data_IF_784419052444
#
_entry.id   IF_784419052444
#
_cell.length_a   1.000
_cell.length_b   1.000
_cell.length_c   1.000
_cell.angle_alpha   90.00
_cell.angle_beta   90.00
_cell.angle_gamma   90.00
#
_symmetry.space_group_name_H-M   'P 1'
#
loop_
_entity.id
_entity.type
_entity.pdbx_description
1 polymer ?
#
# COMPACT_ATOMS: atom_id res chain seq x y z
N UNK A 1 -27.67 -16.42 21.69
CA UNK A 1 -26.97 -16.67 20.39
C UNK A 1 -27.33 -15.22 19.54
N UNK A 2 -26.61 -14.41 19.93
CA UNK A 2 -25.97 -13.18 19.45
C UNK A 2 -25.29 -13.25 17.95
N UNK A 3 -26.22 -12.47 17.09
CA UNK A 3 -25.02 -12.11 15.97
C UNK A 3 -24.08 -11.13 16.40
N UNK A 4 -22.38 -11.91 16.14
CA UNK A 4 -21.32 -11.38 16.36
C UNK A 4 -21.24 -10.59 14.83
N UNK A 5 -21.34 -9.14 14.69
CA UNK A 5 -19.91 -8.29 14.15
C UNK A 5 -19.59 -8.84 13.35
N UNK A 6 -19.95 -9.39 11.68
CA UNK A 6 -19.64 -9.28 10.62
C UNK A 6 -19.51 -7.80 10.63
N UNK A 7 -18.15 -7.31 11.08
CA UNK A 7 -17.72 -5.58 10.23
C UNK A 7 -17.61 -5.83 8.97
N UNK A 8 -18.41 -5.29 7.97
CA UNK A 8 -18.23 -5.46 6.79
C UNK A 8 -16.41 -4.35 6.37
N UNK A 9 -15.54 -5.25 6.19
CA UNK A 9 -14.63 -4.51 5.88
C UNK A 9 -15.01 -3.77 4.50
N UNK A 10 -14.52 -2.80 4.14
CA UNK A 10 -15.04 -1.59 3.29
C UNK A 10 -13.83 -2.13 2.32
N UNK A 11 -14.63 -2.93 1.06
CA UNK A 11 -13.95 -3.72 -0.14
C UNK A 11 -13.13 -2.28 -0.83
N UNK A 12 -12.11 -2.49 -1.18
CA UNK A 12 -11.29 -2.10 -2.35
C UNK A 12 -11.23 -2.21 -3.17
N UNK A 13 -11.39 -2.48 -4.33
CA UNK A 13 -10.67 -2.64 -5.83
C UNK A 13 -9.94 -2.06 -6.20
N UNK A 14 -9.32 -2.79 -7.24
CA UNK A 14 -7.63 -2.77 -7.68
C UNK A 14 -6.79 -2.97 -7.37
N UNK A 15 -6.08 -4.10 -6.49
CA UNK A 15 -5.52 -4.70 -5.81
C UNK A 15 -5.91 -6.14 -5.79
N UNK A 16 -4.47 -6.58 -6.42
CA UNK A 16 -4.49 -8.22 -6.20
C UNK A 16 -4.33 -8.43 -4.99
N UNK A 17 -4.95 -9.12 -4.55
CA UNK A 17 -5.30 -10.42 -3.40
C UNK A 17 -3.65 -11.23 -4.12
N UNK A 18 -2.83 -11.21 -3.65
CA UNK A 18 -1.66 -11.85 -3.96
C UNK A 18 -2.07 -13.22 -4.05
N UNK A 19 -2.14 -12.80 -5.71
CA UNK A 19 -2.27 -14.75 -6.36
C UNK A 19 -1.44 -15.62 -6.21
N UNK A 20 -1.81 -16.86 -5.67
CA UNK A 20 -1.16 -17.75 -5.26
C UNK A 20 0.17 -18.19 -5.62
N UNK A 21 1.04 -17.71 -5.01
CA UNK A 21 2.41 -17.25 -5.40
C UNK A 21 3.51 -18.41 -5.51
N UNK A 22 3.59 -18.92 -6.54
CA UNK A 22 4.70 -19.91 -6.84
C UNK A 22 5.50 -20.04 -5.81
N UNK A 23 6.25 -21.32 -5.31
CA UNK A 23 7.06 -21.28 -4.11
C UNK A 23 8.05 -21.77 -4.85
N UNK A 24 8.46 -21.56 -6.35
CA UNK A 24 9.54 -21.58 -7.16
C UNK A 24 10.70 -19.95 -7.44
N UNK A 25 9.55 -19.25 -7.45
CA UNK A 25 10.17 -18.00 -6.67
C UNK A 25 10.05 -17.19 -5.14
N UNK A 26 9.60 -17.95 -4.07
CA UNK A 26 9.75 -17.40 -3.15
C UNK A 26 11.02 -17.90 -2.38
N UNK A 27 11.81 -16.66 -1.88
CA UNK A 27 13.11 -16.78 -1.42
C UNK A 27 13.79 -17.41 -0.14
N UNK A 28 13.35 -18.71 -0.79
CA UNK A 28 13.97 -20.10 0.60
C UNK A 28 15.56 -19.91 1.28
N UNK A 29 15.80 -19.74 0.30
CA UNK A 29 17.19 -19.84 0.95
C UNK A 29 18.17 -18.43 1.48
N UNK A 30 16.96 -17.28 1.50
CA UNK A 30 17.74 -16.03 1.95
C UNK A 30 16.94 -15.75 3.09
N UNK A 31 16.10 -16.89 3.71
CA UNK A 31 15.59 -16.43 5.30
C UNK A 31 16.69 -16.36 6.18
N UNK A 32 17.03 -15.68 6.65
CA UNK A 32 18.09 -15.10 7.63
C UNK A 32 17.34 -14.99 8.69
N UNK A 33 16.72 -15.84 9.65
CA UNK A 33 16.59 -15.83 10.60
C UNK A 33 17.76 -16.51 11.61
N UNK A 34 17.97 -15.96 12.49
CA UNK A 34 19.39 -15.67 13.55
C UNK A 34 18.89 -16.46 14.87
N UNK A 35 18.79 -17.24 15.66
CA UNK A 35 19.00 -17.52 16.75
C UNK A 35 20.25 -16.62 17.90
N UNK A 36 19.60 -15.45 18.91
CA UNK A 36 20.20 -15.58 19.78
C UNK A 36 20.11 -14.84 21.42
N UNK A 37 20.71 -15.38 22.22
CA UNK A 37 19.86 -15.74 23.86
C UNK A 37 20.63 -14.86 24.31
N UNK A 38 19.68 -13.71 24.96
CA UNK A 38 19.94 -12.43 25.65
C UNK A 38 19.52 -12.81 27.46
N UNK A 39 20.27 -11.99 28.58
CA UNK A 39 19.94 -11.72 29.33
C UNK A 39 18.53 -10.68 29.51
N UNK A 40 17.67 -11.01 30.31
CA UNK A 40 16.28 -9.69 30.71
C UNK A 40 17.17 -8.64 31.07
N UNK A 41 18.51 -8.51 31.78
CA UNK A 41 19.10 -7.47 32.28
C UNK A 41 20.09 -7.04 31.08
N UNK A 42 20.69 -7.74 30.34
CA UNK A 42 21.12 -7.20 28.81
C UNK A 42 20.13 -6.27 27.95
N UNK A 43 18.41 -6.94 27.84
CA UNK A 43 17.87 -6.37 26.94
C UNK A 43 17.75 -4.99 27.65
N UNK A 44 17.01 -4.73 28.59
CA UNK A 44 16.68 -3.72 29.75
C UNK A 44 17.45 -2.76 29.39
N UNK A 45 18.92 -3.02 29.94
CA UNK A 45 19.63 -1.75 29.31
C UNK A 45 19.79 -1.45 28.27
N UNK A 46 19.71 -2.12 26.83
CA UNK A 46 19.80 -1.96 25.70
C UNK A 46 18.24 -1.17 25.37
N UNK A 47 17.29 -1.49 25.89
CA UNK A 47 15.78 -0.63 26.00
C UNK A 47 16.08 0.79 26.40
N UNK A 48 16.61 0.82 27.26
CA UNK A 48 17.36 2.27 27.69
C UNK A 48 18.28 3.24 27.35
N UNK A 49 19.00 2.54 25.95
CA UNK A 49 19.87 2.58 25.64
C UNK A 49 19.08 3.33 24.24
N UNK A 50 17.84 2.91 23.97
CA UNK A 50 17.45 3.32 22.86
C UNK A 50 17.34 2.47 21.66
N UNK A 51 17.99 1.15 21.62
CA UNK A 51 18.44 0.16 21.36
C UNK A 51 17.26 -0.99 20.77
N UNK A 52 16.37 -0.76 21.48
CA UNK A 52 14.60 -1.49 20.76
C UNK A 52 13.76 -0.70 21.00
N UNK A 53 12.94 -0.57 19.68
CA UNK A 53 11.84 0.01 19.36
C UNK A 53 10.81 -0.82 19.98
N UNK A 54 10.49 -0.48 20.98
CA UNK A 54 9.01 -1.15 21.82
C UNK A 54 7.91 -0.42 21.85
N UNK A 55 7.65 1.09 21.12
CA UNK A 55 6.76 1.53 20.41
C UNK A 55 6.72 1.68 18.80
N UNK A 56 6.57 0.78 18.15
CA UNK A 56 5.87 0.74 16.67
C UNK A 56 4.61 1.18 16.87
N UNK A 57 3.68 2.57 16.75
CA UNK A 57 2.93 3.31 17.04
C UNK A 57 1.36 2.35 16.58
N UNK A 58 1.30 1.40 16.52
CA UNK A 58 0.39 0.32 15.72
C UNK A 58 0.24 -1.02 16.54
N UNK A 59 0.90 -1.21 17.56
CA UNK A 59 0.95 -2.37 18.78
C UNK A 59 0.13 -1.61 19.57
N UNK A 60 -0.98 -2.17 20.25
CA UNK A 60 -2.11 -2.20 20.96
C UNK A 60 -1.29 -1.64 22.21
N UNK A 61 -2.07 -0.56 22.87
CA UNK A 61 -1.84 -0.31 23.92
C UNK A 61 -1.59 -1.48 24.41
N UNK A 62 -0.43 -1.03 25.55
CA UNK A 62 -0.48 -2.33 26.70
C UNK A 62 -1.35 -3.39 27.22
N UNK A 63 -2.27 -4.18 27.01
CA UNK A 63 -2.85 -5.05 27.08
C UNK A 63 -3.15 -5.96 28.34
N UNK A 64 -1.64 -6.43 28.86
CA UNK A 64 -1.62 -6.99 29.78
C UNK A 64 -2.07 -6.49 31.27
N UNK A 65 -2.82 -7.07 32.03
CA UNK A 65 -3.52 -7.18 33.33
C UNK A 65 -2.65 -7.25 34.62
N UNK A 66 -2.21 -6.78 35.79
CA UNK A 66 -1.39 -7.18 36.54
C UNK A 66 -1.04 -8.49 36.79
N UNK A 67 -2.43 -9.35 36.91
CA UNK A 67 -2.24 -10.49 37.28
C UNK A 67 -1.15 -11.50 35.67
N UNK A 68 -1.29 -10.80 34.85
CA UNK A 68 -0.31 -11.61 33.54
C UNK A 68 1.07 -11.23 33.84
N UNK A 69 1.14 -9.88 34.62
CA UNK A 69 2.27 -9.70 34.33
C UNK A 69 3.12 -10.36 35.59
N UNK A 70 2.47 -9.96 36.79
CA UNK A 70 2.81 -11.19 37.83
C UNK A 70 3.11 -12.31 37.64
N UNK A 71 2.30 -13.15 36.69
CA UNK A 71 2.71 -14.64 36.04
C UNK A 71 3.97 -14.44 35.39
N UNK A 72 4.39 -13.68 34.46
CA UNK A 72 5.76 -13.56 34.47
C UNK A 72 6.87 -13.86 34.67
N UNK A 73 7.08 -12.62 36.14
CA UNK A 73 8.14 -12.47 36.90
C UNK A 73 7.90 -13.99 37.72
N UNK A 74 6.46 -14.16 38.63
CA UNK A 74 6.74 -15.44 38.75
C UNK A 74 7.83 -16.65 37.87
N UNK A 75 7.29 -17.10 36.82
CA UNK A 75 8.17 -17.78 35.93
C UNK A 75 9.35 -17.42 36.35
N UNK A 76 9.77 -16.47 35.69
CA UNK A 76 11.43 -16.09 36.00
C UNK A 76 11.47 -16.31 36.69
N UNK A 77 11.23 -16.02 38.18
CA UNK A 77 11.99 -16.26 39.49
C UNK A 77 11.99 -18.32 39.13
N UNK A 78 10.93 -18.64 39.22
CA UNK A 78 10.90 -19.94 38.98
C UNK A 78 11.51 -21.01 38.39
N UNK A 79 12.24 -20.11 37.20
CA UNK A 79 12.90 -20.53 36.08
C UNK A 79 12.49 -21.65 35.11
N UNK A 80 11.16 -20.91 34.93
CA UNK A 80 10.49 -21.61 33.69
C UNK A 80 10.70 -21.56 32.61
N UNK A 81 10.95 -22.51 31.76
CA UNK A 81 11.51 -21.58 30.21
C UNK A 81 10.35 -20.59 29.43
N UNK A 82 10.61 -19.56 29.41
CA UNK A 82 9.83 -18.63 28.68
C UNK A 82 10.07 -18.91 27.00
N UNK A 83 8.54 -18.72 26.29
CA UNK A 83 8.62 -18.57 24.94
C UNK A 83 9.45 -17.73 24.47
N UNK A 84 9.46 -18.21 23.29
CA UNK A 84 10.66 -17.48 22.13
C UNK A 84 10.09 -16.50 22.00
N UNK A 85 11.15 -14.77 21.96
CA UNK A 85 10.88 -13.56 21.24
C UNK A 85 11.06 -13.67 19.75
N UNK A 86 9.90 -12.93 18.90
CA UNK A 86 10.55 -12.69 17.24
C UNK A 86 11.04 -11.10 17.65
N UNK A 87 11.49 -11.24 16.93
CA UNK A 87 12.10 -9.51 16.68
C UNK A 87 12.77 -9.32 15.47
N UNK A 88 12.51 -8.10 14.67
CA UNK A 88 13.83 -8.01 13.64
C UNK A 88 14.45 -6.86 13.46
N UNK A 89 15.62 -6.81 12.95
CA UNK A 89 16.59 -5.76 12.72
C UNK A 89 15.89 -4.61 11.95
N UNK A 90 16.45 -3.83 12.49
CA UNK A 90 16.11 -2.21 10.95
C UNK A 90 17.62 -2.57 10.26
N UNK A 91 17.67 -1.38 9.54
CA UNK A 91 18.62 -1.18 9.04
C UNK A 91 20.06 -0.60 9.15
N UNK A 92 19.91 0.07 10.41
CA UNK A 92 20.20 1.16 11.52
C UNK A 92 21.17 -0.37 12.80
N UNK A 93 20.62 -1.05 12.60
CA UNK A 93 20.77 -2.34 13.98
C UNK A 93 20.13 -2.14 15.26
N UNK A 94 19.29 -1.36 15.44
CA UNK A 94 17.85 -1.40 16.15
C UNK A 94 17.21 -2.80 16.03
N UNK A 95 16.71 -2.92 16.78
CA UNK A 95 15.88 -4.02 17.26
C UNK A 95 14.38 -3.79 17.57
N UNK A 96 13.53 -4.18 16.50
CA UNK A 96 11.98 -4.35 16.18
C UNK A 96 11.08 -5.21 17.07
N UNK A 97 10.12 -5.24 18.12
CA UNK A 97 9.57 -5.88 18.65
C UNK A 97 8.71 -6.87 17.83
N UNK A 98 8.52 -7.69 17.31
CA UNK A 98 7.67 -8.69 16.02
C UNK A 98 6.60 -9.05 17.62
N UNK A 99 7.21 -10.06 18.44
CA UNK A 99 6.29 -10.97 19.13
C UNK A 99 7.39 -10.58 20.39
N UNK A 100 6.42 -10.63 21.35
CA UNK A 100 6.86 -10.51 22.96
C UNK A 100 6.77 -9.17 23.52
N UNK A 101 6.39 -8.08 22.44
CA UNK A 101 6.59 -6.59 23.46
C UNK A 101 5.88 -6.55 25.14
N UNK A 102 4.31 -7.55 24.99
CA UNK A 102 3.75 -7.57 26.42
C UNK A 102 5.08 -7.92 27.41
N UNK A 103 5.70 -8.47 26.86
CA UNK A 103 6.92 -9.57 27.91
C UNK A 103 7.99 -8.84 28.34
N UNK A 104 8.87 -8.15 27.70
CA UNK A 104 9.36 -7.28 27.42
C UNK A 104 9.24 -5.51 28.29
N UNK A 105 8.24 -5.27 27.84
CA UNK A 105 7.30 -4.33 28.76
C UNK A 105 6.93 -4.47 30.18
N UNK A 106 6.83 -5.86 30.38
CA UNK A 106 6.64 -6.55 31.93
C UNK A 106 7.86 -6.07 32.55
N UNK A 107 9.06 -6.62 31.89
CA UNK A 107 10.11 -6.97 32.33
C UNK A 107 10.78 -5.69 33.03
N UNK A 108 10.29 -5.00 31.80
CA UNK A 108 11.10 -3.07 31.69
C UNK A 108 10.22 -2.39 32.90
N UNK A 109 9.12 -2.61 33.31
CA UNK A 109 8.05 -2.09 34.43
C UNK A 109 8.36 -2.56 35.39
N UNK A 110 8.80 -3.33 35.67
CA UNK A 110 9.11 -4.42 37.21
C UNK A 110 10.32 -4.00 37.60
N UNK A 111 11.61 -4.27 36.68
CA UNK A 111 12.71 -3.51 36.85
C UNK A 111 12.92 -1.90 37.56
N UNK A 112 11.94 -1.43 36.90
CA UNK A 112 11.86 -0.05 36.81
C UNK A 112 11.05 0.45 38.41
N UNK A 113 10.67 -0.68 38.93
CA UNK A 113 9.96 -0.35 40.23
C UNK A 113 8.25 0.19 39.80
N UNK A 114 8.26 -0.11 38.50
CA UNK A 114 6.57 0.56 38.34
C UNK A 114 5.38 0.10 38.87
N UNK A 115 5.93 -1.61 39.17
CA UNK A 115 4.67 -2.05 39.70
C UNK A 115 5.29 -2.88 41.01
N UNK A 116 4.32 -3.53 41.86
CA UNK A 116 4.78 -5.18 42.60
C UNK A 116 3.79 -6.17 42.35
N UNK A 117 4.60 -7.02 43.16
CA UNK A 117 4.03 -8.55 43.20
C UNK A 117 3.11 -9.27 44.13
N UNK A 118 1.49 -8.15 43.27
CA UNK A 118 0.62 -8.63 43.62
C UNK A 118 0.05 -9.68 43.76
N UNK A 119 -0.88 -10.50 44.25
CA UNK A 119 -1.41 -12.02 45.00
C UNK A 119 -0.29 -13.18 44.39
N UNK A 120 0.62 -12.72 44.83
CA UNK A 120 1.30 -13.96 44.65
C UNK A 120 1.46 -14.52 45.81
N UNK A 121 1.80 -16.24 46.31
CA UNK A 121 1.73 -17.03 47.37
C UNK A 121 0.69 -17.20 48.65
N UNK A 122 1.34 -17.78 49.21
CA UNK A 122 0.33 -18.15 50.88
C UNK A 122 0.01 -16.64 51.44
N UNK A 123 -0.81 -16.56 52.36
CA UNK A 123 -0.95 -15.63 53.34
C UNK A 123 0.01 -15.80 54.18
N UNK A 124 1.28 -15.42 54.06
CA UNK A 124 2.76 -15.51 54.99
C UNK A 124 3.10 -14.37 55.00
N UNK A 125 3.47 -13.69 55.99
CA UNK A 125 3.82 -12.23 56.07
C UNK A 125 5.51 -12.41 55.93
N UNK A 126 6.42 -13.41 55.65
CA UNK A 126 7.51 -13.55 55.65
C UNK A 126 7.78 -13.76 54.17
N UNK A 127 6.72 -13.77 53.23
CA UNK A 127 7.40 -14.05 52.06
C UNK A 127 8.27 -12.81 51.17
N UNK A 128 9.10 -13.57 50.76
CA UNK A 128 10.11 -13.05 50.11
C UNK A 128 10.06 -12.16 48.88
N UNK A 129 8.62 -12.80 48.23
CA UNK A 129 7.94 -11.68 46.91
C UNK A 129 7.06 -10.89 46.64
N UNK A 130 6.18 -11.46 47.77
CA UNK A 130 4.80 -10.95 48.05
C UNK A 130 4.98 -9.74 48.09
N UNK A 131 4.35 -8.55 46.86
CA UNK A 131 3.77 -7.24 47.68
C UNK A 131 5.06 -6.10 47.18
N UNK A 132 6.56 -6.91 46.80
CA UNK A 132 7.36 -6.41 46.97
C UNK A 132 7.96 -5.88 45.44
N UNK A 133 8.29 -4.36 45.41
CA UNK A 133 8.70 -4.27 44.00
C UNK A 133 10.36 -4.95 43.96
N UNK A 134 10.66 -4.69 42.67
CA UNK A 134 12.30 -5.23 41.89
C UNK A 134 13.19 -4.94 43.26
N UNK A 135 13.28 -3.78 43.67
CA UNK A 135 14.43 -2.68 44.19
C UNK A 135 14.60 -3.44 45.97
N UNK A 136 13.13 -4.64 45.95
CA UNK A 136 12.85 -4.50 47.37
C UNK A 136 13.29 -6.09 47.69
N UNK A 137 13.70 -6.95 46.86
CA UNK A 137 14.06 -8.00 46.35
C UNK A 137 15.35 -8.43 47.49
N UNK A 138 15.28 -9.58 47.67
CA UNK A 138 16.89 -10.27 48.26
C UNK A 138 17.45 -9.73 46.84
N UNK A 139 18.54 -9.58 46.96
CA UNK A 139 20.09 -9.53 45.78
C UNK A 139 19.76 -10.81 44.94
N UNK A 140 19.67 -12.09 45.32
CA UNK A 140 19.82 -13.46 44.91
C UNK A 140 18.41 -13.88 43.79
N UNK A 141 17.46 -12.94 43.96
CA UNK A 141 16.04 -12.88 43.45
C UNK A 141 16.13 -11.56 42.22
N UNK A 142 16.82 -10.77 42.76
CA UNK A 142 17.12 -9.75 41.65
C UNK A 142 17.86 -9.97 40.22
N UNK A 143 18.98 -10.76 41.18
CA UNK A 143 20.12 -11.79 39.80
C UNK A 143 19.09 -12.27 38.92
N UNK A 144 18.51 -13.36 40.20
CA UNK A 144 17.22 -14.25 39.21
C UNK A 144 16.76 -13.62 38.04
N UNK A 145 15.97 -12.86 38.25
CA UNK A 145 15.29 -11.87 37.37
C UNK A 145 16.39 -11.29 36.10
N UNK A 146 17.16 -10.94 36.73
CA UNK A 146 18.37 -10.30 35.52
C UNK A 146 18.70 -10.89 34.69
N UNK A 147 19.13 -12.12 34.86
CA UNK A 147 20.03 -13.43 33.87
C UNK A 147 18.64 -14.53 33.59
N UNK A 148 17.66 -14.02 33.82
CA UNK A 148 16.37 -14.31 33.14
C UNK A 148 16.90 -15.10 31.38
N UNK A 149 17.29 -16.08 31.33
CA UNK A 149 17.76 -16.10 29.43
C UNK A 149 16.52 -15.96 28.62
N UNK A 150 16.68 -15.29 27.52
CA UNK A 150 15.58 -14.82 26.65
C UNK A 150 16.16 -15.54 25.87
N UNK A 151 15.31 -16.61 24.75
CA UNK A 151 15.59 -17.16 23.06
C UNK A 151 15.03 -15.82 22.18
N UNK A 152 15.94 -14.72 21.22
CA UNK A 152 15.54 -14.40 20.61
C UNK A 152 15.80 -15.27 18.82
N UNK A 153 14.74 -14.92 18.05
CA UNK A 153 15.01 -15.18 16.65
C UNK A 153 14.61 -13.87 16.23
N UNK A 154 16.16 -13.31 15.92
CA UNK A 154 16.03 -12.00 14.74
C UNK A 154 15.42 -11.92 13.20
N UNK A 155 15.08 -11.31 12.85
CA UNK A 155 14.59 -11.41 11.30
C UNK A 155 15.83 -10.06 10.80
N UNK A 156 16.62 -10.79 9.67
CA UNK A 156 17.78 -9.94 9.10
C UNK A 156 17.13 -8.96 8.83
N UNK A 157 17.35 -7.42 8.68
CA UNK A 157 17.01 -6.47 7.84
C UNK A 157 17.57 -6.77 6.27
N UNK A 158 18.20 -7.71 6.06
CA UNK A 158 18.51 -7.81 4.43
C UNK A 158 17.40 -9.53 3.87
N UNK A 159 16.91 -9.64 4.53
CA UNK A 159 15.99 -10.82 4.23
C UNK A 159 15.17 -9.62 2.93
N UNK A 160 14.49 -10.52 2.22
CA UNK A 160 13.58 -9.97 1.23
C UNK A 160 11.90 -9.51 2.09
N UNK A 161 11.60 -8.44 1.53
CA UNK A 161 10.15 -8.00 2.65
C UNK A 161 9.42 -9.16 2.74
N UNK A 162 9.31 -9.39 1.32
CA UNK A 162 7.98 -10.46 1.56
C UNK A 162 7.69 -11.85 2.49
N UNK A 163 9.58 -12.40 2.65
CA UNK A 163 10.14 -13.28 3.76
C UNK A 163 10.06 -12.46 5.00
N UNK A 164 10.28 -11.44 5.22
CA UNK A 164 9.85 -10.33 6.64
C UNK A 164 8.22 -10.31 6.68
N UNK A 165 7.47 -10.30 5.56
CA UNK A 165 6.04 -10.04 6.19
C UNK A 165 5.36 -11.11 6.16
N UNK A 166 5.56 -12.42 5.65
CA UNK A 166 5.17 -13.65 6.20
C UNK A 166 5.82 -14.53 7.73
N UNK A 167 7.05 -14.32 7.47
CA UNK A 167 7.17 -14.74 9.05
C UNK A 167 6.29 -14.08 9.82
N UNK A 168 6.61 -12.68 9.80
CA UNK A 168 5.95 -11.57 10.55
C UNK A 168 4.54 -12.07 11.13
N UNK A 169 3.59 -12.30 9.88
CA UNK A 169 2.21 -12.69 9.68
C UNK A 169 2.34 -14.76 10.33
N UNK A 170 3.19 -15.21 10.31
CA UNK A 170 2.97 -16.75 10.96
C UNK A 170 3.90 -16.21 12.36
N UNK A 171 4.58 -15.96 12.49
CA UNK A 171 4.72 -16.00 13.81
C UNK A 171 3.81 -15.28 15.14
N UNK A 172 2.89 -14.10 14.93
CA UNK A 172 2.56 -13.40 15.64
C UNK A 172 1.15 -13.80 15.99
N UNK A 173 1.57 -14.04 17.40
CA UNK A 173 0.69 -15.24 18.59
C UNK A 173 -0.64 -14.49 18.55
N UNK A 174 -0.82 -12.98 18.39
CA UNK A 174 -1.55 -11.51 19.12
C UNK A 174 -2.81 -11.74 18.01
N UNK A 175 -3.38 -10.54 17.47
CA UNK A 175 -4.40 -9.95 16.52
C UNK A 175 -3.94 -10.21 15.44
N UNK A 176 -3.64 -11.25 14.43
CA UNK A 176 -3.18 -10.66 12.73
C UNK A 176 -3.03 -9.31 12.81
N UNK A 177 -1.96 -8.37 11.76
CA UNK A 177 -1.75 -7.85 11.52
C UNK A 177 -1.81 -7.64 9.87
N UNK A 178 -2.34 -6.37 9.46
CA UNK A 178 -2.33 -6.66 8.20
C UNK A 178 -0.77 -6.54 7.66
N UNK A 179 -0.80 -6.94 6.03
CA UNK A 179 0.65 -5.97 5.96
C UNK A 179 1.37 -4.98 5.74
N UNK A 180 -0.16 -3.84 5.68
CA UNK A 180 0.97 -2.32 6.03
C UNK A 180 0.88 -2.25 7.11
N UNK A 181 0.61 -2.73 8.63
CA UNK A 181 0.64 -2.60 9.61
C UNK A 181 2.10 -2.88 10.35
N UNK A 182 2.33 -3.98 9.58
CA UNK A 182 3.46 -5.12 9.88
C UNK A 182 4.66 -4.10 8.96
N UNK A 183 4.87 -3.11 7.58
CA UNK A 183 5.75 -2.31 7.22
C UNK A 183 5.57 -0.69 8.00
N UNK A 184 4.39 -0.37 8.27
CA UNK A 184 4.10 0.85 9.81
C UNK A 184 5.24 -0.33 11.08
N UNK A 185 6.00 -1.20 11.31
CA UNK A 185 6.78 -1.40 12.00
C UNK A 185 8.02 -1.33 11.48
N UNK A 186 8.55 -2.11 10.20
CA UNK A 186 9.82 -2.07 9.94
C UNK A 186 10.18 -1.05 9.30
N UNK A 187 9.18 -0.16 8.95
CA UNK A 187 9.93 0.65 8.58
C UNK A 187 9.76 2.53 9.30
N UNK A 188 9.36 2.02 10.20
CA UNK A 188 9.41 3.19 11.41
C UNK A 188 10.53 4.10 11.21
N UNK A 189 9.58 5.28 10.74
CA UNK A 189 10.68 6.53 11.08
C UNK A 189 10.14 7.57 9.69
N UNK A 190 10.19 8.92 9.09
CA UNK A 190 9.80 10.14 8.59
C UNK A 190 9.02 9.25 7.95
N UNK A 191 9.05 8.18 7.02
CA UNK A 191 8.07 7.72 6.22
C UNK A 191 6.85 6.89 6.83
N UNK A 192 6.34 6.23 7.93
CA UNK A 192 5.39 6.19 8.51
C UNK A 192 4.62 7.21 9.35
N UNK A 193 5.57 8.70 9.57
CA UNK A 193 4.95 9.55 10.02
C UNK A 193 4.13 10.23 8.45
N UNK A 194 4.92 10.62 7.48
CA UNK A 194 4.59 10.89 6.38
C UNK A 194 3.32 10.39 6.04
N UNK A 195 2.68 8.97 6.02
CA UNK A 195 1.37 8.18 5.58
C UNK A 195 0.97 8.70 6.55
N UNK A 196 0.58 8.83 8.13
CA UNK A 196 -0.07 9.07 9.21
C UNK A 196 -0.30 10.14 8.66
N UNK A 197 0.33 11.40 8.47
CA UNK A 197 0.07 12.48 8.51
C UNK A 197 -0.61 13.01 6.85
N UNK A 198 -0.24 12.10 5.90
CA UNK A 198 -1.03 11.92 4.87
C UNK A 198 -2.35 11.50 4.97
N UNK A 199 -2.76 10.85 5.88
CA UNK A 199 -4.17 10.16 5.53
C UNK A 199 -4.91 10.34 6.64
N UNK A 200 -4.68 11.63 7.64
CA UNK A 200 -4.88 12.17 8.08
C UNK A 200 -5.36 13.81 8.00
N UNK A 201 -4.95 14.20 6.47
CA UNK A 201 -5.28 15.53 5.61
C UNK A 201 -6.90 15.32 5.43
N UNK A 202 -7.25 16.63 5.33
CA UNK A 202 -8.64 17.25 4.84
C UNK A 202 -8.50 16.56 3.43
N UNK A 203 -7.69 16.94 2.47
CA UNK A 203 -7.66 16.93 0.96
C UNK A 203 -8.01 15.56 0.80
N UNK A 204 -7.29 14.49 1.66
CA UNK A 204 -6.95 12.65 1.09
C UNK A 204 -8.37 12.50 1.45
N UNK A 205 -9.22 13.01 2.85
CA UNK A 205 -10.41 12.83 3.69
C UNK A 205 -11.00 12.76 2.92
N UNK A 206 -11.49 14.11 2.38
CA UNK A 206 -12.08 14.27 1.14
C UNK A 206 -12.52 13.98 -0.36
N UNK A 207 -11.47 13.54 -0.65
CA UNK A 207 -11.09 13.03 -2.16
C UNK A 207 -11.48 10.96 -2.05
N UNK A 208 -10.81 10.82 -0.66
CA UNK A 208 -10.72 9.57 -0.88
C UNK A 208 -12.11 9.07 0.00
N UNK A 209 -12.54 9.79 1.02
CA UNK A 209 -13.12 9.21 2.37
C UNK A 209 -13.65 8.03 2.79
N UNK A 210 -12.69 7.75 3.37
CA UNK A 210 -12.45 6.31 4.01
C UNK A 210 -12.83 6.18 5.30
N UNK A 211 -12.88 4.78 5.01
CA UNK A 211 -14.58 4.19 6.01
C UNK A 211 -13.62 3.48 6.92
N UNK A 212 -14.08 3.81 8.07
CA UNK A 212 -13.53 3.19 9.59
C UNK A 212 -12.34 2.28 9.44
N UNK A 213 -12.94 0.59 8.83
CA UNK A 213 -12.13 -0.36 8.71
C UNK A 213 -11.17 0.32 8.49
N UNK A 214 -10.86 1.03 6.93
CA UNK A 214 -9.46 1.12 6.22
C UNK A 214 -8.41 1.70 7.37
N UNK A 215 -8.69 2.85 8.16
CA UNK A 215 -8.56 3.65 9.39
C UNK A 215 -7.57 2.09 10.38
N UNK A 216 -8.08 1.01 10.31
CA UNK A 216 -8.39 0.50 11.28
C UNK A 216 -7.39 -0.81 10.97
N UNK A 217 -7.08 -1.09 9.41
CA UNK A 217 -6.31 -2.14 9.22
C UNK A 217 -5.09 -1.32 8.52
N UNK A 218 -5.12 0.45 8.64
CA UNK A 218 -4.05 1.16 8.11
C UNK A 218 -4.08 0.40 6.18
N UNK A 219 -5.49 0.62 5.95
CA UNK A 219 -5.10 0.44 4.22
C UNK A 219 -5.66 1.62 3.80
N UNK A 220 -5.69 2.59 4.58
CA UNK A 220 -5.57 4.28 3.99
C UNK A 220 -4.05 4.67 3.56
N UNK A 221 -3.13 4.37 4.67
CA UNK A 221 -1.63 4.61 4.52
C UNK A 221 -1.33 3.11 3.07
N UNK A 222 -1.30 2.24 3.58
CA UNK A 222 -1.48 1.33 2.21
C UNK A 222 -1.10 2.09 0.69
N UNK A 223 -2.66 2.39 0.49
CA UNK A 223 -2.92 3.41 -0.36
C UNK A 223 -2.13 4.47 -0.47
N UNK A 224 -2.00 5.34 0.03
CA UNK A 224 -0.60 6.39 0.55
C UNK A 224 0.67 6.04 -0.02
N UNK A 225 0.96 4.80 0.73
CA UNK A 225 2.41 4.49 -0.09
C UNK A 225 2.60 4.02 -1.12
N UNK A 226 1.81 3.50 -1.71
CA UNK A 226 1.67 3.43 -3.20
C UNK A 226 1.74 4.71 -3.72
N UNK A 227 0.86 5.76 -3.40
CA UNK A 227 1.38 7.07 -4.04
C UNK A 227 2.67 6.91 -4.28
N UNK A 228 3.89 7.10 -3.04
CA UNK A 228 4.98 7.38 -2.41
C UNK A 228 5.41 6.31 -3.38
N UNK A 229 5.77 5.14 -3.35
CA UNK A 229 6.56 4.19 -4.25
C UNK A 229 6.58 4.90 -5.33
N UNK A 230 5.41 5.62 -6.45
CA UNK A 230 5.03 5.48 -7.89
C UNK A 230 5.91 7.09 -8.29
N UNK A 231 5.73 7.55 -6.91
CA UNK A 231 6.17 9.27 -6.82
C UNK A 231 7.96 9.14 -7.01
N UNK A 232 8.26 8.33 -5.88
CA UNK A 232 9.76 8.05 -5.73
C UNK A 232 10.58 7.64 -6.78
N UNK A 233 10.09 6.20 -6.99
CA UNK A 233 10.77 5.05 -7.65
C UNK A 233 10.44 5.43 -9.37
N UNK A 234 11.62 4.99 -9.99
CA UNK A 234 11.07 4.97 -11.92
C UNK A 234 9.83 3.89 -12.03
N UNK A 235 8.92 3.78 -12.50
CA UNK A 235 8.47 2.92 -12.93
C UNK A 235 9.17 1.80 -13.87
N UNK A 236 10.00 2.32 -14.05
CA UNK A 236 10.88 1.04 -15.02
C UNK A 236 11.59 0.20 -13.98
N UNK A 237 11.91 0.22 -12.87
CA UNK A 237 12.23 -0.42 -11.55
C UNK A 237 11.30 -1.07 -11.12
N UNK A 238 9.83 -1.23 -11.60
CA UNK A 238 8.64 -2.36 -11.22
C UNK A 238 9.21 -3.29 -12.10
N UNK A 239 9.19 -4.46 -11.04
CA UNK A 239 9.26 -5.73 -11.51
C UNK A 239 7.96 -6.93 -11.00
N UNK A 240 7.66 -6.65 -10.69
CA UNK A 240 6.27 -7.25 -10.38
C UNK A 240 6.29 -7.59 -9.19
N UNK A 241 6.84 -7.34 -8.58
CA UNK A 241 7.02 -7.35 -6.86
C UNK A 241 6.50 -6.45 -6.22
N UNK A 242 5.02 -5.94 -6.30
CA UNK A 242 4.58 -4.81 -5.01
C UNK A 242 5.12 -4.43 -3.74
N UNK A 243 4.88 -5.91 -3.23
CA UNK A 243 5.62 -5.47 -1.62
C UNK A 243 7.08 -4.93 -1.64
N UNK A 244 7.78 -5.40 -2.26
CA UNK A 244 9.59 -4.92 -2.46
C UNK A 244 9.52 -2.96 -3.17
N UNK A 245 8.64 -3.19 -3.60
CA UNK A 245 8.75 -2.16 -4.53
C UNK A 245 8.29 -0.73 -3.42
N UNK A 246 6.90 -1.00 -2.67
CA UNK A 246 6.35 -0.78 -1.45
C UNK A 246 7.13 -0.06 -0.37
N UNK A 247 8.25 -0.97 -0.24
CA UNK A 247 9.35 -0.93 1.17
C UNK A 247 10.44 -0.33 0.47
N UNK A 248 11.31 -0.37 -0.38
CA UNK A 248 11.62 0.49 -1.36
C UNK A 248 11.52 2.00 -0.97
N UNK A 249 10.31 2.27 -1.24
CA UNK A 249 9.79 3.86 -1.15
C UNK A 249 10.10 4.24 0.46
N UNK A 250 9.78 3.26 1.22
CA UNK A 250 9.69 3.44 2.64
C UNK A 250 11.34 3.86 2.83
N UNK A 251 12.35 3.25 2.61
CA UNK A 251 13.43 3.18 3.05
C UNK A 251 13.80 4.15 2.11
N UNK A 252 13.80 4.48 0.99
CA UNK A 252 13.99 5.88 1.07
C UNK A 252 13.23 7.46 1.35
N UNK A 253 12.44 7.29 2.05
CA UNK A 253 11.43 8.28 2.29
C UNK A 253 12.73 8.73 3.87
N UNK A 254 12.57 7.41 4.51
CA UNK A 254 13.14 7.27 6.23
C UNK A 254 14.86 7.98 5.77
N UNK A 255 15.55 8.24 4.55
CA UNK A 255 16.67 8.80 4.49
C UNK A 255 16.80 9.87 3.64
N UNK A 256 15.47 10.59 3.31
CA UNK A 256 15.12 11.52 2.77
C UNK A 256 15.16 12.80 3.34
N UNK A 257 15.81 13.96 2.84
CA UNK A 257 16.17 15.31 3.60
C UNK A 257 14.88 15.37 3.42
N UNK A 258 14.16 16.35 4.63
CA UNK A 258 12.99 16.87 5.12
C UNK A 258 12.56 18.07 4.33
N UNK A 259 13.28 18.70 3.55
CA UNK A 259 12.83 19.77 2.48
C UNK A 259 11.82 19.19 1.22
N UNK A 260 12.77 17.43 1.09
CA UNK A 260 12.23 16.58 -0.58
C UNK A 260 10.84 15.78 0.02
N UNK A 261 10.40 15.42 1.85
CA UNK A 261 9.85 14.95 2.39
C UNK A 261 8.47 16.24 2.55
N UNK A 262 8.85 17.33 2.76
CA UNK A 262 7.55 18.29 2.74
C UNK A 262 7.79 18.38 1.42
N UNK A 263 7.65 18.85 0.37
CA UNK A 263 7.57 19.02 -1.40
C UNK A 263 6.88 18.16 -1.71
N UNK A 264 7.01 16.48 -1.12
CA UNK A 264 5.94 15.26 -1.76
C UNK A 264 5.29 16.02 -1.06
N UNK A 265 4.71 16.49 0.36
CA UNK A 265 3.87 16.20 1.06
C UNK A 265 2.71 17.55 0.22
N UNK A 266 3.20 18.27 -0.46
CA UNK A 266 2.74 19.39 -0.91
C UNK A 266 1.88 19.04 -2.04
N UNK A 267 2.72 18.23 -3.04
CA UNK A 267 2.64 17.94 -4.23
C UNK A 267 1.47 16.45 -3.95
N UNK A 268 1.74 15.61 -2.71
CA UNK A 268 0.24 14.91 -2.71
C UNK A 268 -0.95 15.52 -2.20
N UNK A 269 -1.03 16.80 -1.50
CA UNK A 269 -1.67 17.71 -0.75
C UNK A 269 -2.47 18.25 -2.17
N UNK A 270 -2.11 18.83 -2.96
CA UNK A 270 -2.20 19.43 -4.04
C UNK A 270 -3.32 18.41 -5.34
N UNK A 271 -2.53 17.46 -5.13
CA UNK A 271 -2.84 16.07 -6.11
C UNK A 271 -4.19 15.60 -5.71
N UNK A 272 -4.46 15.65 -3.85
CA UNK A 272 -5.83 15.10 -3.15
C UNK A 272 -6.72 16.43 -3.99
N UNK A 273 -6.23 17.70 -3.31
CA UNK A 273 -7.59 18.50 -3.66
C UNK A 273 -7.91 19.28 -5.04
N UNK A 274 -6.75 18.85 -6.15
CA UNK A 274 -7.51 18.53 -7.22
C UNK A 274 -8.14 17.70 -7.59
N UNK A 275 -8.09 16.33 -7.36
CA UNK A 275 -8.91 15.05 -8.03
C UNK A 275 -10.21 15.37 -7.22
N UNK A 276 -10.24 15.98 -6.16
CA UNK A 276 -11.92 16.38 -4.96
C UNK A 276 -12.59 17.33 -6.15
N UNK A 277 -11.74 18.50 -6.29
CA UNK A 277 -12.14 19.92 -7.07
C UNK A 277 -13.07 19.05 -8.27
N UNK A 278 -12.19 18.37 -8.97
CA UNK A 278 -12.97 17.70 -10.53
C UNK A 278 -13.84 16.61 -10.50
N UNK A 279 -13.52 15.78 -9.31
CA UNK A 279 -14.14 14.88 -9.60
C UNK A 279 -15.25 14.16 -8.23
N UNK A 280 -14.90 15.09 -7.09
CA UNK A 280 -15.85 15.07 -6.11
C UNK A 280 -15.96 13.67 -5.43
N UNK A 281 -17.13 13.18 -5.38
CA UNK A 281 -17.28 12.37 -4.23
C UNK A 281 -16.95 10.88 -5.03
N UNK A 282 -16.49 11.12 -6.42
CA UNK A 282 -16.12 10.14 -7.37
C UNK A 282 -14.70 9.74 -7.98
N UNK A 283 -13.91 10.83 -7.00
CA UNK A 283 -12.70 10.78 -7.08
C UNK A 283 -12.28 9.03 -6.73
N UNK A 284 -10.94 8.34 -7.19
CA UNK A 284 -10.61 7.02 -7.77
C UNK A 284 -11.63 5.92 -7.67
N UNK A 285 -12.57 6.39 -8.07
CA UNK A 285 -13.92 5.43 -8.26
C UNK A 285 -14.19 5.25 -9.77
N UNK A 286 -14.56 4.10 -10.33
CA UNK A 286 -14.74 3.38 -11.74
C UNK A 286 -16.61 4.38 -11.65
N UNK A 287 -17.35 4.47 -10.84
CA UNK A 287 -18.45 4.79 -11.03
C UNK A 287 -18.85 6.64 -11.33
N UNK A 288 -17.58 7.51 -11.75
CA UNK A 288 -17.49 8.29 -12.64
C UNK A 288 -18.23 8.43 -13.85
N UNK A 289 -17.79 7.12 -14.53
CA UNK A 289 -18.24 6.95 -16.04
C UNK A 289 -19.73 6.17 -16.17
N UNK A 290 -19.73 5.42 -14.97
CA UNK A 290 -20.84 4.48 -15.16
C UNK A 290 -22.58 4.91 -14.38
N UNK A 291 -22.35 5.65 -13.21
CA UNK A 291 -23.33 6.50 -12.21
C UNK A 291 -22.66 7.52 -11.68
N UNK A 292 -22.72 8.59 -11.95
CA UNK A 292 -21.94 9.52 -10.76
C UNK A 292 -22.70 9.94 -9.38
N UNK A 293 -24.11 9.13 -9.63
CA UNK A 293 -24.93 9.71 -8.26
C UNK A 293 -24.89 8.21 -7.38
N UNK A 294 -23.78 7.40 -7.55
CA UNK A 294 -23.62 6.31 -6.59
C UNK A 294 -22.36 6.17 -6.58
N UNK A 295 -21.96 6.07 -5.10
CA UNK A 295 -20.39 5.84 -4.77
C UNK A 295 -20.26 4.21 -4.72
N UNK A 296 -19.13 3.98 -5.48
CA UNK A 296 -18.71 2.67 -5.58
C UNK A 296 -17.45 2.66 -5.15
N UNK A 297 -16.74 1.52 -4.56
CA UNK A 297 -15.47 0.77 -3.78
C UNK A 297 -14.79 1.92 -4.45
N UNK A 298 -13.36 2.38 -3.83
CA UNK A 298 -12.34 2.61 -4.08
C UNK A 298 -11.45 2.02 -4.74
N UNK A 299 -11.17 2.33 -6.09
CA UNK A 299 -10.42 1.89 -7.11
C UNK A 299 -8.74 2.08 -6.74
N UNK A 300 -7.78 1.30 -5.68
CA UNK A 300 -6.63 1.77 -5.67
C UNK A 300 -5.12 2.11 -6.84
N UNK A 301 -5.64 1.01 -8.32
CA UNK A 301 -4.94 0.78 -9.30
C UNK A 301 -5.28 2.16 -10.09
N UNK A 302 -6.46 2.83 -9.68
CA UNK A 302 -7.04 4.32 -10.31
C UNK A 302 -5.94 5.29 -9.31
N UNK A 303 -6.51 5.08 -7.85
CA UNK A 303 -5.33 5.75 -7.09
C UNK A 303 -4.01 6.30 -7.10
N UNK A 304 -3.38 4.92 -7.29
CA UNK A 304 -1.35 5.16 -7.41
C UNK A 304 -1.37 6.02 -8.82
N UNK A 305 -2.23 5.77 -9.86
CA UNK A 305 -1.92 6.62 -11.72
C UNK A 305 -1.99 7.85 -11.41
N UNK A 306 -3.45 8.14 -10.91
CA UNK A 306 -4.12 9.35 -11.45
C UNK A 306 -3.40 10.48 -9.92
N UNK A 307 -3.34 9.85 -8.86
CA UNK A 307 -2.75 10.66 -8.10
C UNK A 307 -1.32 10.87 -7.71
N UNK A 308 -0.34 9.85 -8.38
CA UNK A 308 1.10 10.47 -9.21
C UNK A 308 1.34 11.24 -10.15
N UNK A 309 0.23 11.55 -10.73
CA UNK A 309 0.29 11.86 -12.22
C UNK A 309 0.02 13.39 -12.03
N UNK A 310 -0.97 13.37 -11.12
CA UNK A 310 -1.37 14.98 -11.00
C UNK A 310 -0.66 15.61 -9.97
N UNK A 311 0.43 14.23 -9.09
CA UNK A 311 1.14 15.59 -7.82
C UNK A 311 2.31 15.76 -8.99
N UNK A 312 2.88 15.26 -10.21
CA UNK A 312 3.47 15.79 -10.71
C UNK A 312 3.14 16.85 -11.77
N UNK A 313 1.70 16.97 -12.07
CA UNK A 313 1.59 18.18 -12.73
C UNK A 313 0.72 18.98 -12.11
N UNK A 314 0.59 19.23 -11.43
CA UNK A 314 -0.70 19.74 -10.73
C UNK A 314 -0.70 21.21 -10.96
N UNK A 315 0.36 22.34 -11.15
CA UNK A 315 0.46 23.48 -11.84
C UNK A 315 -0.12 23.53 -12.80
N UNK A 316 -0.05 22.80 -13.74
CA UNK A 316 -0.08 22.92 -15.14
C UNK A 316 -2.17 22.78 -15.46
N UNK A 317 -2.07 21.38 -14.34
CA UNK A 317 -3.68 20.67 -14.72
C UNK A 317 -4.57 21.73 -14.00
N UNK A 318 -3.99 22.37 -12.60
CA UNK A 318 -4.90 23.61 -11.86
C UNK A 318 -5.58 24.78 -12.55
N UNK A 319 -4.75 24.74 -14.23
CA UNK A 319 -5.44 25.92 -14.90
C UNK A 319 -6.34 25.89 -15.94
N UNK A 320 -6.40 24.58 -16.25
CA UNK A 320 -7.31 23.87 -17.02
C UNK A 320 -8.83 23.66 -16.65
N UNK A 321 -9.45 23.59 -17.63
CA UNK A 321 -10.89 22.98 -17.35
C UNK A 321 -11.50 22.14 -16.88
N UNK A 322 -11.90 22.29 -15.82
CA UNK A 322 -12.08 20.86 -14.89
C UNK A 322 -13.05 19.93 -15.55
N UNK A 323 -13.93 20.49 -16.30
CA UNK A 323 -15.19 19.73 -17.10
C UNK A 323 -14.14 19.09 -18.33
N UNK A 324 -13.71 19.62 -19.04
CA UNK A 324 -12.79 19.25 -19.58
C UNK A 324 -11.46 17.59 -19.24
N UNK A 325 -11.20 18.07 -18.29
CA UNK A 325 -10.30 16.95 -17.42
C UNK A 325 -11.40 16.17 -16.71
N UNK A 326 -12.38 16.31 -16.44
CA UNK A 326 -13.62 15.15 -15.78
C UNK A 326 -13.86 13.89 -17.07
N UNK A 327 -14.05 14.64 -18.44
CA UNK A 327 -14.80 13.90 -19.58
C UNK A 327 -13.49 13.29 -20.07
N UNK A 328 -12.15 13.61 -19.67
CA UNK A 328 -10.85 12.86 -20.28
C UNK A 328 -10.71 11.27 -19.36
N UNK A 329 -11.31 11.98 -18.15
CA UNK A 329 -11.21 10.08 -16.92
C UNK A 329 -12.53 9.47 -17.40
N UNK A 330 -13.19 10.10 -17.33
CA UNK A 330 -14.70 9.41 -18.40
C UNK A 330 -14.25 8.12 -19.49
N UNK A 331 -13.86 9.17 -20.17
CA UNK A 331 -13.35 8.70 -21.64
C UNK A 331 -12.44 7.46 -21.37
N UNK A 332 -11.25 7.76 -20.34
CA UNK A 332 -10.41 6.44 -19.80
C UNK A 332 -10.77 5.53 -19.27
N UNK A 333 -11.89 5.50 -18.49
CA UNK A 333 -12.60 4.73 -18.04
C UNK A 333 -13.58 3.69 -18.84
N UNK A 334 -13.42 4.10 -20.10
CA UNK A 334 -14.69 3.61 -20.86
C UNK A 334 -13.68 2.85 -22.17
N UNK A 335 -12.30 3.15 -22.06
CA UNK A 335 -11.93 2.61 -22.37
C UNK A 335 -11.13 1.03 -22.23
N UNK A 336 -11.98 0.06 -23.08
CA UNK A 336 -11.60 -1.41 -22.22
C UNK A 336 -9.70 -1.33 -21.86
N UNK A 337 -9.07 -1.74 -22.94
CA UNK A 337 -7.32 -1.66 -22.36
C UNK A 337 -7.00 -0.92 -20.79
N UNK A 338 -7.59 0.22 -21.10
CA UNK A 338 -7.56 1.18 -19.22
C UNK A 338 -8.27 0.59 -18.25
N UNK A 339 -9.00 0.36 -19.05
CA UNK A 339 -10.55 -0.29 -17.45
C UNK A 339 -9.84 -1.62 -16.86
N UNK A 340 -9.23 -2.67 -18.12
CA UNK A 340 -8.48 -3.90 -17.85
C UNK A 340 -7.52 -3.40 -16.47
N UNK A 341 -6.52 -3.12 -17.29
CA UNK A 341 -5.30 -2.20 -16.13
C UNK A 341 -5.50 -2.11 -14.87
N UNK A 342 -6.52 -1.59 -14.49
CA UNK A 342 -6.99 -1.14 -13.18
C UNK A 342 -8.24 -1.93 -12.66
N UNK A 343 -8.51 -2.80 -13.19
CA UNK A 343 -9.06 -4.04 -12.91
C UNK A 343 -8.67 -5.55 -12.20
N UNK A 344 -8.35 -5.83 -13.82
CA UNK A 344 -7.50 -7.29 -13.65
C UNK A 344 -5.72 -7.78 -13.75
N UNK A 345 -5.26 -8.49 -12.86
CA UNK A 345 -3.77 -8.75 -12.90
C UNK A 345 -3.45 -7.26 -12.39
N UNK A 346 -3.84 -6.29 -11.68
CA UNK A 346 -3.19 -4.84 -11.51
C UNK A 346 -1.89 -4.38 -10.78
N UNK A 347 -1.47 -5.93 -10.20
CA UNK A 347 0.19 -6.15 -9.95
C UNK A 347 1.26 -6.24 -10.69
N UNK A 348 0.85 -6.52 -12.02
CA UNK A 348 1.75 -7.26 -13.31
C UNK A 348 2.62 -6.39 -13.63
N UNK A 349 3.49 -6.76 -14.39
CA UNK A 349 4.39 -5.49 -14.74
C UNK A 349 3.99 -4.56 -15.95
N UNK A 350 3.15 -5.29 -17.08
CA UNK A 350 2.63 -4.48 -18.21
C UNK A 350 1.44 -3.81 -17.97
N UNK A 351 0.52 -4.00 -16.86
CA UNK A 351 -0.36 -3.35 -17.03
C UNK A 351 -0.10 -1.66 -15.96
N UNK A 352 0.72 -2.18 -14.54
CA UNK A 352 1.25 -1.05 -14.35
C UNK A 352 1.97 0.21 -15.10
N UNK A 353 2.99 -0.42 -15.95
CA UNK A 353 3.19 0.38 -16.87
C UNK A 353 2.41 1.16 -17.76
N UNK A 354 1.39 0.70 -18.49
CA UNK A 354 0.49 0.56 -19.56
C UNK A 354 -0.09 2.03 -18.93
N UNK A 355 -0.89 1.45 -17.75
CA UNK A 355 -1.81 2.79 -17.03
C UNK A 355 -0.82 3.87 -16.60
N UNK A 356 0.24 3.91 -15.97
CA UNK A 356 0.79 4.66 -15.63
C UNK A 356 1.27 5.96 -16.82
N UNK A 357 1.53 5.04 -18.24
CA UNK A 357 2.11 5.94 -19.26
C UNK A 357 0.98 6.34 -19.88
N UNK A 358 -0.22 6.04 -20.01
CA UNK A 358 -1.19 6.30 -20.57
C UNK A 358 -1.54 7.79 -19.63
N UNK A 359 -2.07 7.30 -18.40
CA UNK A 359 -2.27 8.74 -17.92
C UNK A 359 -1.28 9.78 -17.88
N UNK A 360 -0.09 9.22 -17.80
CA UNK A 360 0.86 10.75 -18.30
C UNK A 360 0.61 10.95 -20.12
N UNK A 361 0.24 10.42 -20.67
CA UNK A 361 0.24 10.78 -21.88
C UNK A 361 -0.93 11.79 -22.05
N UNK A 362 -2.39 11.67 -21.32
CA UNK A 362 -3.46 11.93 -21.24
C UNK A 362 -3.31 13.12 -20.25
N UNK A 363 -2.61 13.56 -19.06
CA UNK A 363 -2.84 14.39 -18.11
C UNK A 363 -1.23 15.16 -17.67
N UNK A 364 -0.50 14.67 -18.20
CA UNK A 364 0.94 15.26 -17.92
C UNK A 364 1.97 16.29 -19.10
N UNK A 365 1.43 15.62 -20.18
CA UNK A 365 2.54 15.61 -21.57
C UNK A 365 1.36 16.74 -22.43
N UNK A 366 0.77 15.72 -22.92
CA UNK A 366 -0.25 16.68 -24.00
C UNK A 366 -1.72 17.14 -23.80
N UNK A 367 -1.38 18.05 -22.86
CA UNK A 367 -2.76 18.27 -22.27
C UNK A 367 -3.71 19.45 -23.06
N UNK A 368 -3.34 19.68 -24.28
CA UNK A 368 -3.96 20.39 -25.64
C UNK A 368 -4.64 19.48 -26.50
N UNK A 369 -4.30 18.64 -26.42
CA UNK A 369 -4.90 16.82 -27.38
C UNK A 369 -5.96 16.58 -26.84
N UNK A 370 -6.96 16.40 -27.23
CA UNK A 370 -8.60 15.63 -26.76
C UNK A 370 -7.66 13.95 -26.52
N UNK A 371 -8.46 13.45 -25.82
CA UNK A 371 -8.38 12.38 -25.38
C UNK A 371 -8.02 10.78 -25.95
N UNK A 372 -8.83 10.69 -27.11
CA UNK A 372 -8.67 10.29 -28.30
C UNK A 372 -7.36 10.28 -29.20
N UNK A 373 -7.07 11.66 -29.28
CA UNK A 373 -5.86 11.53 -29.95
C UNK A 373 -4.21 11.39 -29.40
N UNK A 374 -4.74 11.17 -27.72
CA UNK A 374 -3.71 10.97 -26.80
C UNK A 374 -3.55 9.30 -26.92
N UNK A 375 -4.85 8.74 -26.35
CA UNK A 375 -5.05 7.06 -26.83
C UNK A 375 -4.03 6.89 -28.28
N UNK A 376 -4.66 7.14 -29.17
CA UNK A 376 -3.67 6.70 -30.87
C UNK A 376 -2.71 6.78 -30.96
N UNK A 377 -2.30 8.51 -30.37
CA UNK A 377 -0.51 8.30 -30.09
C UNK A 377 0.27 7.35 -29.39
N UNK A 378 -0.22 6.92 -28.10
CA UNK A 378 0.03 6.24 -27.13
C UNK A 378 0.31 4.73 -27.86
N UNK A 379 -0.71 4.33 -28.28
CA UNK A 379 -0.87 2.61 -28.81
C UNK A 379 -0.08 2.50 -30.26
N UNK A 380 0.14 4.00 -31.28
CA UNK A 380 0.74 3.62 -31.99
C UNK A 380 2.30 4.03 -31.44
N UNK A 381 2.84 4.19 -30.69
CA UNK A 381 3.94 4.83 -30.05
C UNK A 381 4.40 3.38 -29.68
N UNK A 382 4.15 2.14 -29.34
CA UNK A 382 4.32 0.54 -29.36
C UNK A 382 4.84 0.03 -30.39
N UNK A 383 4.44 0.68 -31.63
CA UNK A 383 4.88 0.13 -32.79
C UNK A 383 6.10 0.64 -33.42
N UNK A 384 7.27 -0.47 -33.77
CA UNK A 384 8.56 -0.09 -33.94
C UNK A 384 8.68 0.70 -35.20
N UNK A 385 7.56 2.23 -35.64
CA UNK A 385 7.69 2.93 -37.06
C UNK A 385 7.74 3.79 -36.63
N UNK A 386 7.77 5.03 -37.01
CA UNK A 386 7.85 6.63 -36.71
C UNK A 386 6.86 6.69 -36.85
N UNK A 387 6.31 7.29 -35.96
CA UNK A 387 4.67 7.71 -35.59
C UNK A 387 4.53 8.58 -36.80
N UNK A 388 3.60 8.93 -37.89
CA UNK A 388 3.30 9.33 -38.97
C UNK A 388 2.23 10.07 -38.97
N UNK A 389 2.46 11.75 -38.37
CA UNK A 389 1.30 12.74 -37.86
C UNK A 389 0.06 12.68 -38.78
N UNK A 390 0.21 11.95 -40.09
CA UNK A 390 -1.01 12.01 -40.79
C UNK A 390 -1.56 10.96 -40.53
N UNK A 391 -1.01 9.81 -40.24
CA UNK A 391 -2.02 8.49 -39.58
C UNK A 391 -2.77 8.96 -38.75
N UNK A 392 -2.20 9.37 -37.82
CA UNK A 392 -2.73 9.96 -36.24
C UNK A 392 -4.26 10.47 -36.54
N UNK A 393 -4.01 12.13 -37.23
CA UNK A 393 -5.21 12.89 -38.16
C UNK A 393 -5.88 12.01 -38.45
N UNK A 394 -5.91 11.17 -39.75
CA UNK A 394 -6.69 10.25 -40.35
C UNK A 394 -7.14 9.50 -39.20
N UNK A 395 -7.19 8.61 -38.83
CA UNK A 395 -7.51 8.07 -37.51
C UNK A 395 -8.53 8.92 -36.29
N UNK A 396 -7.86 9.97 -36.02
CA UNK A 396 -8.90 10.80 -35.00
C UNK A 396 -9.92 11.63 -36.03
N UNK A 397 -9.69 11.59 -37.78
CA UNK A 397 -10.99 12.03 -38.17
C UNK A 397 -12.07 11.03 -38.36
N UNK A 398 -11.36 9.90 -38.78
CA UNK A 398 -12.59 8.64 -38.82
C UNK A 398 -12.99 8.57 -37.57
N UNK A 399 -12.85 8.62 -36.48
CA UNK A 399 -13.22 8.50 -35.35
C UNK A 399 -14.42 9.50 -35.00
N UNK A 400 -14.10 10.68 -35.53
CA UNK A 400 -14.83 11.74 -34.98
C UNK A 400 -16.01 12.13 -35.96
N UNK A 401 -15.75 11.25 -37.36
CA UNK A 401 -16.48 11.57 -38.55
C UNK A 401 -17.90 10.36 -37.81
N UNK A 402 -17.40 9.05 -37.14
CA UNK A 402 -18.46 7.62 -36.86
C UNK A 402 -18.96 8.38 -35.59
N UNK A 403 -18.24 8.93 -34.67
CA UNK A 403 -18.81 9.50 -33.55
C UNK A 403 -20.41 10.48 -33.80
N UNK A 404 -20.15 11.32 -34.46
CA UNK A 404 -21.02 12.85 -35.34
C UNK A 404 -22.28 11.65 -35.89
N UNK A 405 -21.94 10.53 -36.57
CA UNK A 405 -22.78 10.18 -37.66
C UNK A 405 -23.91 9.60 -36.98
N UNK A 406 -25.22 9.72 -37.66
CA UNK A 406 -26.54 9.53 -36.90
C UNK A 406 -26.95 8.40 -37.40
N UNK A 407 -26.37 7.48 -38.38
CA UNK A 407 -26.63 5.73 -38.97
C UNK A 407 -26.80 5.07 -38.23
N UNK A 408 -27.60 4.11 -38.02
CA UNK A 408 -28.12 2.99 -37.74
C UNK A 408 -26.15 2.04 -37.23
N UNK A 409 -26.10 1.41 -35.98
CA UNK A 409 -25.19 0.54 -35.64
C UNK A 409 -24.52 -0.27 -37.08
N UNK A 410 -25.46 -0.82 -37.51
CA UNK A 410 -24.97 -1.57 -38.50
C UNK A 410 -23.81 -0.74 -39.66
N UNK A 411 -24.35 0.24 -40.14
CA UNK A 411 -24.17 1.75 -41.30
C UNK A 411 -22.62 2.01 -40.49
N UNK A 412 -22.66 2.10 -39.19
CA UNK A 412 -21.54 2.71 -38.98
C UNK A 412 -19.91 2.01 -38.73
N UNK A 413 -20.66 0.81 -38.30
CA UNK A 413 -19.85 -0.11 -38.04
C UNK A 413 -18.96 -0.73 -39.34
N UNK A 414 -19.99 -1.20 -40.12
CA UNK A 414 -19.34 -1.38 -41.74
C UNK A 414 -18.72 -0.05 -42.28
N UNK A 415 -19.14 1.46 -41.92
CA UNK A 415 -18.12 2.40 -42.17
C UNK A 415 -16.57 2.35 -41.69
N UNK A 416 -16.65 2.16 -40.46
CA UNK A 416 -15.34 1.93 -39.31
C UNK A 416 -14.65 0.52 -39.75
N UNK A 417 -15.20 -0.32 -40.04
CA UNK A 417 -14.46 -1.64 -40.95
C UNK A 417 -13.52 -1.01 -41.59
N UNK A 418 -14.46 -0.05 -42.77
CA UNK A 418 -13.70 -0.11 -44.33
C UNK A 418 -12.56 0.88 -44.26
N UNK A 419 -13.00 2.32 -43.44
CA UNK A 419 -12.38 3.23 -42.95
C UNK A 419 -10.68 2.99 -42.37
N UNK A 420 -11.16 1.99 -41.44
CA UNK A 420 -9.94 1.69 -40.58
C UNK A 420 -9.01 0.61 -41.02
N UNK A 421 -9.60 -0.06 -42.35
CA UNK A 421 -8.70 -1.18 -42.34
C UNK A 421 -8.47 -0.26 -44.15
N UNK A 422 -8.79 0.95 -44.48
CA UNK A 422 -7.91 1.63 -45.61
C UNK A 422 -6.55 2.56 -45.09
N UNK A 423 -6.74 2.67 -43.91
CA UNK A 423 -5.66 3.40 -43.33
C UNK A 423 -5.04 2.57 -43.37
N UNK A 424 -5.14 1.36 -42.42
CA UNK A 424 -4.14 0.63 -41.99
C UNK A 424 -3.40 0.31 -43.10
N UNK A 425 -3.95 -0.24 -44.46
CA UNK A 425 -3.42 -0.52 -45.65
C UNK A 425 -2.41 0.50 -45.94
N UNK A 426 -2.96 1.61 -46.30
CA UNK A 426 -1.60 2.99 -46.59
C UNK A 426 -0.79 2.69 -45.89
N UNK A 427 -0.46 2.68 -44.87
CA UNK A 427 0.92 2.41 -43.74
C UNK A 427 1.21 0.87 -43.42
N UNK A 428 1.00 -0.13 -44.32
CA UNK A 428 1.99 -1.04 -44.52
C UNK A 428 1.87 -2.09 -43.27
N UNK A 429 0.75 -1.57 -41.83
CA UNK A 429 0.75 -2.76 -41.20
C UNK A 429 0.20 -4.10 -41.45
N UNK A 430 1.10 -5.01 -41.22
CA UNK A 430 0.94 -6.67 -41.20
C UNK A 430 -0.15 -6.68 -40.16
N UNK A 431 -0.46 -6.06 -38.94
CA UNK A 431 -1.82 -6.04 -38.27
C UNK A 431 -2.18 -5.21 -37.27
N UNK A 432 -3.87 -5.41 -37.48
CA UNK A 432 -4.31 -4.17 -36.80
C UNK A 432 -3.97 -3.81 -35.53
N UNK A 433 -3.57 -2.78 -34.91
CA UNK A 433 -3.22 -2.64 -33.48
C UNK A 433 -4.70 -2.95 -32.89
N UNK A 434 -5.03 -4.58 -31.91
CA UNK A 434 -6.16 -4.31 -31.20
C UNK A 434 -6.89 -3.58 -30.05
N UNK A 435 -5.94 -2.54 -29.58
CA UNK A 435 -5.95 -1.34 -28.61
C UNK A 435 -6.74 0.03 -29.47
N UNK A 436 -6.26 -0.01 -30.70
CA UNK A 436 -7.24 0.96 -31.54
C UNK A 436 -8.26 1.10 -31.92
N UNK A 437 -8.65 -0.43 -32.40
CA UNK A 437 -10.00 -1.11 -32.75
C UNK A 437 -10.81 -0.70 -31.91
N UNK A 438 -10.38 -1.56 -29.91
CA UNK A 438 -11.32 -1.60 -29.21
C UNK A 438 -11.51 0.25 -28.56
N UNK A 439 -10.44 1.00 -29.03
CA UNK A 439 -11.49 2.43 -28.58
C UNK A 439 -12.37 3.00 -29.49
N UNK A 440 -12.37 2.60 -31.13
CA UNK A 440 -13.51 2.04 -31.80
C UNK A 440 -14.61 1.86 -31.15
N UNK A 441 -14.87 0.64 -30.77
CA UNK A 441 -15.53 0.26 -30.33
C UNK A 441 -16.22 0.71 -29.06
N UNK A 442 -15.87 1.12 -28.84
CA UNK A 442 -16.27 2.26 -27.40
C UNK A 442 -17.52 2.92 -27.92
N UNK A 443 -16.97 3.85 -29.46
CA UNK A 443 -18.34 4.80 -29.61
C UNK A 443 -19.27 3.83 -29.78
N UNK A 444 -19.48 2.54 -30.16
CA UNK A 444 -20.88 1.71 -30.16
C UNK A 444 -21.93 0.91 -29.00
N UNK A 445 -21.13 1.86 -27.99
CA UNK A 445 -21.81 1.34 -26.95
C UNK A 445 -21.62 0.07 -26.12
N UNK A 446 -21.24 -0.86 -27.67
CA UNK A 446 -21.81 -2.98 -27.27
C UNK A 446 -20.53 -3.35 -26.53
N UNK A 447 -19.00 -2.54 -25.63
CA UNK A 447 -18.48 -3.38 -25.20
C UNK A 447 -19.23 -3.71 -23.93
N UNK A 448 -20.32 -4.83 -23.82
CA UNK A 448 -20.54 -5.99 -22.83
C UNK A 448 -19.29 -6.75 -22.48
N UNK A 449 -18.24 -5.70 -21.66
CA UNK A 449 -18.06 -7.17 -20.93
C UNK A 449 -18.45 -8.19 -20.52
N UNK A 450 -17.39 -9.54 -21.14
CA UNK A 450 -18.42 -10.90 -20.69
C UNK A 450 -17.79 -11.09 -19.09
N UNK A 451 -17.97 -10.15 -18.54
CA UNK A 451 -17.60 -10.53 -17.20
C UNK A 451 -18.86 -10.11 -16.22
N UNK A 452 -20.13 -9.91 -17.11
CA UNK A 452 -21.63 -10.28 -16.30
C UNK A 452 -21.90 -11.68 -16.62
N UNK A 453 -21.10 -13.14 -16.17
CA UNK A 453 -21.80 -13.95 -15.66
C UNK A 453 -20.62 -14.48 -14.13
#
# INVERSE_FOLDING_TARGET
>A
MTNLDLEYQAEVEGLDEGNSESWADYPLDTVFVRKDQRTVGEIITRIKKGRYKLDPEFQRDYVWNINQQVRLIESSLMRIPLPVLYVAEDVDGRIIVVDGLQRLTTFFKYINDEFSLKNIGSNDPDDLIRDKKFSQLPIHLQERIEDTQLTLYILDSKAPERARLDIFERVNSGVPLTRQQMRNCLYSGPATKFLKDASNSLPFIQAVTPAQSMKKTMRDREIINRFCAFYINSIDDYKGEMEDYLAEALLKINVMPQHDIDTMMIDFIKSMSLNFKIFGKNSFRKSIARNPNQRTVLNVSLFDTISTCFALNWSKLEKLDHIMLKDKLIFLLQYPPFYDSITLSTNNTYNIRYRHQLVNKVFGHDLDKTCVQNIIEFELSHFNTSIDNEMVKSLVKCYENIAMSSAPFNERYSLFNNEFENIFMKYNFKYYPRNIFLLFECMFGEYKSSVDI
#
